data_IF_371513950690
#
_entry.id   IF_371513950690
#
_cell.length_a   1.000
_cell.length_b   1.000
_cell.length_c   1.000
_cell.angle_alpha   90.00
_cell.angle_beta   90.00
_cell.angle_gamma   90.00
#
_symmetry.space_group_name_H-M   'P 1'
#
loop_
_entity.id
_entity.type
_entity.pdbx_description
1 polymer ?
#
# COMPACT_ATOMS: atom_id res chain seq x y z
N UNK A 1 -20.09 -29.61 24.17
CA UNK A 1 -20.81 -30.53 23.36
C UNK A 1 -20.67 -30.05 21.60
N UNK A 2 -20.54 -30.93 20.55
CA UNK A 2 -20.52 -30.97 19.12
C UNK A 2 -21.83 -30.48 18.55
N UNK A 3 -22.07 -29.75 18.51
CA UNK A 3 -23.65 -29.36 17.45
C UNK A 3 -23.66 -30.56 16.55
N UNK A 4 -25.49 -31.02 15.75
CA UNK A 4 -25.69 -31.50 15.12
C UNK A 4 -24.87 -31.06 13.24
N UNK A 5 -24.56 -32.06 13.16
CA UNK A 5 -23.99 -31.51 11.00
C UNK A 5 -25.44 -30.97 10.65
N UNK A 6 -26.38 -31.19 10.77
CA UNK A 6 -27.79 -30.65 10.27
C UNK A 6 -28.22 -29.29 10.34
N UNK A 7 -27.74 -28.78 12.18
CA UNK A 7 -27.67 -27.19 12.33
C UNK A 7 -26.40 -26.74 11.80
N UNK A 8 -25.18 -27.03 12.13
CA UNK A 8 -24.28 -26.30 11.48
C UNK A 8 -24.39 -25.80 9.59
N UNK A 9 -24.77 -27.05 8.96
CA UNK A 9 -25.38 -26.72 7.65
C UNK A 9 -26.71 -25.10 7.80
N UNK A 10 -27.50 -25.51 8.12
CA UNK A 10 -28.71 -24.24 8.27
C UNK A 10 -28.69 -23.01 8.89
N UNK A 11 -27.38 -23.05 9.73
CA UNK A 11 -26.57 -21.21 10.02
C UNK A 11 -25.92 -21.08 8.89
N UNK A 12 -24.91 -21.83 8.02
CA UNK A 12 -24.06 -21.58 6.91
C UNK A 12 -25.26 -20.84 5.60
N UNK A 13 -25.82 -21.70 5.89
CA UNK A 13 -27.21 -21.47 4.48
C UNK A 13 -28.20 -20.05 4.49
N UNK A 14 -27.91 -19.36 6.26
CA UNK A 14 -29.08 -18.31 7.05
C UNK A 14 -27.41 -17.26 6.28
N UNK A 15 -26.25 -17.39 7.00
CA UNK A 15 -25.26 -16.17 6.70
C UNK A 15 -24.96 -16.12 5.49
N UNK A 16 -25.06 -16.73 4.55
CA UNK A 16 -24.93 -16.93 3.03
C UNK A 16 -25.75 -16.16 2.48
N UNK A 17 -27.46 -15.99 3.19
CA UNK A 17 -28.36 -15.81 2.49
C UNK A 17 -28.44 -14.02 3.10
N UNK A 18 -28.15 -13.87 4.47
CA UNK A 18 -28.18 -12.44 4.78
C UNK A 18 -26.50 -11.65 3.95
N UNK A 19 -25.83 -12.25 3.32
CA UNK A 19 -24.85 -11.77 2.54
C UNK A 19 -25.57 -11.40 1.57
N UNK A 20 -26.27 -12.08 0.75
CA UNK A 20 -26.71 -11.52 -0.71
C UNK A 20 -27.65 -10.41 -0.26
N UNK A 21 -28.71 -10.54 0.65
CA UNK A 21 -29.66 -9.67 0.78
C UNK A 21 -29.30 -8.22 0.98
N UNK A 22 -28.12 -8.26 1.75
CA UNK A 22 -27.30 -7.36 2.30
C UNK A 22 -26.93 -6.77 0.96
N UNK A 23 -26.04 -7.33 0.17
CA UNK A 23 -25.40 -7.30 -1.19
C UNK A 23 -26.42 -6.37 -2.41
N UNK A 24 -27.79 -6.91 -2.57
CA UNK A 24 -29.17 -6.45 -2.74
C UNK A 24 -29.39 -5.15 -2.44
N UNK A 25 -29.33 -5.34 -0.88
CA UNK A 25 -29.75 -3.43 -0.73
C UNK A 25 -28.81 -2.74 -1.10
N UNK A 26 -27.70 -2.96 -1.37
CA UNK A 26 -26.70 -2.23 -1.21
C UNK A 26 -26.15 -1.54 -2.88
N UNK A 27 -27.16 -2.64 -4.21
CA UNK A 27 -26.36 -2.72 -4.80
C UNK A 27 -25.18 -2.82 -5.41
N UNK A 28 -24.34 -3.89 -4.62
CA UNK A 28 -23.45 -4.70 -4.56
C UNK A 28 -23.46 -5.94 -5.33
N UNK A 29 -22.16 -6.57 -5.74
CA UNK A 29 -22.18 -7.34 -6.82
C UNK A 29 -21.82 -8.68 -5.76
N UNK A 30 -22.31 -9.95 -5.40
CA UNK A 30 -22.20 -11.08 -4.91
C UNK A 30 -21.43 -12.19 -5.60
N UNK A 31 -20.48 -12.65 -5.13
CA UNK A 31 -20.01 -13.97 -5.53
C UNK A 31 -19.75 -14.73 -5.01
N UNK A 32 -19.85 -16.38 -5.13
CA UNK A 32 -19.73 -17.13 -3.98
C UNK A 32 -18.44 -17.48 -3.56
N UNK A 33 -17.13 -17.05 -4.05
CA UNK A 33 -16.05 -17.51 -3.96
C UNK A 33 -15.27 -16.74 -5.21
N UNK A 34 -14.18 -16.30 -4.42
CA UNK A 34 -13.14 -15.78 -5.46
C UNK A 34 -11.48 -16.11 -5.08
N UNK A 35 -10.90 -16.94 -5.98
CA UNK A 35 -9.96 -17.91 -5.62
C UNK A 35 -8.63 -16.80 -5.40
N UNK A 36 -8.48 -15.82 -6.04
CA UNK A 36 -7.52 -14.46 -6.49
C UNK A 36 -7.51 -13.67 -5.61
N UNK A 37 -8.53 -13.17 -4.67
CA UNK A 37 -8.35 -11.79 -4.00
C UNK A 37 -7.95 -11.71 -3.29
N UNK A 38 -7.56 -13.00 -2.21
CA UNK A 38 -6.81 -13.07 -0.65
C UNK A 38 -5.56 -13.40 -1.44
N UNK A 39 -4.98 -13.67 -2.48
CA UNK A 39 -3.43 -13.18 -2.70
C UNK A 39 -2.75 -12.08 -2.90
N UNK A 40 -4.09 -10.94 -3.23
CA UNK A 40 -3.40 -9.44 -2.59
C UNK A 40 -3.55 -8.99 -1.53
N UNK A 41 -3.22 -9.84 -0.50
CA UNK A 41 -3.68 -9.44 0.89
C UNK A 41 -2.35 -10.64 1.86
N UNK A 42 -0.95 -10.12 2.17
CA UNK A 42 -0.02 -10.77 2.53
C UNK A 42 0.06 -10.79 4.23
N UNK A 43 -0.96 -10.00 5.02
CA UNK A 43 -0.87 -9.48 6.68
C UNK A 43 -2.07 -10.00 7.20
N UNK A 44 -2.00 -9.62 8.50
CA UNK A 44 -2.93 -10.15 9.09
C UNK A 44 -4.05 -11.72 9.08
N UNK A 45 -5.30 -11.30 9.02
CA UNK A 45 -5.93 -12.58 8.83
C UNK A 45 -5.51 -13.31 7.40
N UNK A 46 -4.91 -12.74 6.60
CA UNK A 46 -5.54 -12.72 5.32
C UNK A 46 -3.92 -13.93 5.05
N UNK A 47 -2.85 -14.00 5.85
CA UNK A 47 -1.83 -14.62 4.81
C UNK A 47 -2.07 -15.82 5.34
N UNK A 48 -3.04 -16.40 5.63
CA UNK A 48 -3.17 -17.86 5.83
C UNK A 48 -3.78 -18.35 3.87
N UNK A 49 -3.62 -18.27 3.18
CA UNK A 49 -3.71 -18.79 1.96
C UNK A 49 -5.04 -19.14 1.87
N UNK A 50 -6.35 -18.81 2.09
CA UNK A 50 -7.73 -18.84 2.26
C UNK A 50 -8.24 -18.35 1.17
N UNK A 51 -8.89 -18.95 0.28
CA UNK A 51 -9.67 -18.83 -0.74
C UNK A 51 -10.87 -18.26 0.66
N UNK A 52 -11.47 -16.93 -0.42
CA UNK A 52 -12.31 -16.22 -0.45
C UNK A 52 -13.62 -16.51 -0.68
N UNK A 53 -14.67 -16.91 0.44
CA UNK A 53 -16.22 -17.11 0.41
C UNK A 53 -17.68 -15.71 0.33
N UNK A 54 -18.03 -16.26 -0.09
CA UNK A 54 -19.44 -15.26 0.16
C UNK A 54 -18.89 -13.60 -0.02
N UNK A 55 -18.26 -13.75 -1.41
CA UNK A 55 -18.12 -12.30 -1.40
C UNK A 55 -18.75 -11.16 -1.98
N UNK A 56 -18.83 -10.25 -1.73
CA UNK A 56 -19.67 -8.83 -1.73
C UNK A 56 -18.50 -7.78 -2.01
N UNK A 57 -18.91 -7.34 -3.12
CA UNK A 57 -18.12 -5.96 -3.81
C UNK A 57 -18.87 -5.09 -4.50
N UNK A 58 -18.02 -3.46 -4.22
CA UNK A 58 -19.28 -2.55 -4.70
C UNK A 58 -18.26 -1.19 -4.42
N UNK A 59 -19.04 -0.03 -4.06
CA UNK A 59 -18.50 1.00 -3.96
C UNK A 59 -19.31 2.04 -2.46
N UNK A 60 -18.81 2.25 -1.65
CA UNK A 60 -19.31 2.61 -0.66
C UNK A 60 -18.30 3.77 0.13
N UNK A 61 -18.78 4.70 0.28
CA UNK A 61 -18.22 5.82 1.16
C UNK A 61 -16.60 6.44 0.24
N UNK A 62 -17.04 6.82 -0.95
CA UNK A 62 -16.05 6.88 -2.12
C UNK A 62 -14.47 5.88 -2.08
N UNK A 63 -14.80 4.57 -2.14
CA UNK A 63 -13.69 3.65 -2.04
C UNK A 63 -14.55 2.37 -2.58
N UNK A 64 -14.17 1.73 -3.58
CA UNK A 64 -14.23 0.39 -3.46
C UNK A 64 -13.92 -0.45 -2.38
N UNK A 65 -15.11 -1.47 -2.26
CA UNK A 65 -15.43 -1.79 -1.11
C UNK A 65 -15.37 -3.75 -1.27
N UNK A 66 -15.08 -4.52 -0.57
CA UNK A 66 -15.33 -6.05 -0.32
C UNK A 66 -15.92 -5.92 1.21
N UNK A 67 -16.48 -7.40 0.88
CA UNK A 67 -16.89 -7.87 2.04
C UNK A 67 -16.57 -9.43 1.85
N UNK A 68 -15.62 -10.58 2.42
CA UNK A 68 -15.58 -11.52 2.25
C UNK A 68 -15.60 -12.62 3.58
N UNK A 69 -15.45 -13.53 3.57
CA UNK A 69 -15.52 -14.91 4.68
C UNK A 69 -13.98 -15.64 4.42
N UNK A 70 -12.87 -15.54 4.92
CA UNK A 70 -11.71 -16.06 5.51
C UNK A 70 -11.57 -17.30 6.20
N UNK A 71 -11.98 -18.24 6.33
CA UNK A 71 -11.97 -19.40 7.24
C UNK A 71 -13.19 -19.15 8.21
N UNK A 72 -12.31 -18.64 9.18
CA UNK A 72 -13.13 -18.11 10.54
C UNK A 72 -13.97 -16.78 10.96
N UNK A 73 -12.92 -16.11 10.17
CA UNK A 73 -13.40 -14.32 10.16
C UNK A 73 -13.89 -13.79 9.15
N UNK A 74 -14.59 -12.53 9.16
CA UNK A 74 -15.18 -12.13 8.06
C UNK A 74 -14.55 -11.10 8.17
N UNK A 75 -13.86 -10.74 6.81
CA UNK A 75 -13.15 -9.13 6.56
C UNK A 75 -13.66 -8.12 5.34
N UNK A 76 -13.82 -7.15 5.87
CA UNK A 76 -14.24 -5.39 4.96
C UNK A 76 -12.73 -4.99 4.68
N UNK A 77 -13.06 -5.06 3.12
CA UNK A 77 -11.48 -4.39 2.75
C UNK A 77 -11.61 -3.51 2.05
N UNK A 78 -10.93 -2.01 2.31
CA UNK A 78 -11.14 -1.19 1.07
C UNK A 78 -10.12 -0.60 0.47
N UNK A 79 -10.20 -0.92 -1.36
CA UNK A 79 -9.13 -0.09 -1.99
C UNK A 79 -8.72 1.54 -2.04
N UNK A 80 -7.19 1.78 -2.04
CA UNK A 80 -7.26 3.10 -1.85
C UNK A 80 -6.37 3.11 -3.35
N UNK A 81 -6.66 4.59 -4.10
CA UNK A 81 -5.76 4.98 -4.91
C UNK A 81 -4.18 4.74 -4.89
N UNK A 82 -3.95 5.04 -4.13
CA UNK A 82 -2.78 5.08 -3.69
C UNK A 82 -1.89 4.08 -3.10
N UNK A 83 -0.93 3.64 -3.27
CA UNK A 83 -0.27 2.19 -2.88
C UNK A 83 0.86 2.62 -2.04
N UNK A 84 0.88 2.09 -0.56
CA UNK A 84 2.82 1.99 0.11
C UNK A 84 3.26 1.05 0.49
N UNK A 85 4.62 0.73 1.14
CA UNK A 85 5.17 -0.51 1.36
C UNK A 85 4.86 -0.72 2.96
N UNK A 86 4.51 1.12 3.95
CA UNK A 86 4.02 1.01 4.79
C UNK A 86 2.93 -0.25 5.04
N UNK A 87 3.05 -1.09 6.20
CA UNK A 87 2.57 -1.82 6.90
C UNK A 87 2.11 -1.68 8.14
N UNK A 88 0.55 -1.07 8.88
CA UNK A 88 0.53 -0.82 9.95
C UNK A 88 -0.74 -2.17 10.18
N UNK A 89 -0.52 -2.50 11.13
CA UNK A 89 -1.45 -3.70 11.80
C UNK A 89 -2.00 -2.69 13.23
N UNK A 90 -2.77 -2.93 13.34
CA UNK A 90 -3.88 -2.57 14.25
C UNK A 90 -4.85 -3.74 15.52
N UNK A 91 -4.79 -3.70 16.38
CA UNK A 91 -5.01 -5.14 17.82
C UNK A 91 -5.81 -4.39 18.31
N UNK A 92 -7.20 -4.94 18.80
CA UNK A 92 -7.98 -4.37 19.86
C UNK A 92 -7.41 -4.69 20.80
N UNK A 93 -7.40 -4.26 21.98
CA UNK A 93 -6.45 -4.50 23.04
C UNK A 93 -8.06 -5.52 24.04
N UNK A 94 -7.46 -6.71 24.12
CA UNK A 94 -8.05 -8.09 24.71
C UNK A 94 -7.02 -8.55 26.10
N UNK A 95 -7.72 -8.62 27.17
CA UNK A 95 -7.13 -8.60 28.07
C UNK A 95 -5.74 -10.14 28.64
N UNK A 96 -5.98 -10.97 27.28
CA UNK A 96 -4.93 -12.24 27.37
C UNK A 96 -4.20 -11.83 25.95
N UNK A 97 -4.13 -10.88 25.42
CA UNK A 97 -3.29 -11.30 24.16
C UNK A 97 -1.69 -10.75 24.26
N UNK A 98 -0.87 -11.60 23.52
CA UNK A 98 0.17 -10.85 22.94
C UNK A 98 0.75 -11.46 21.59
N UNK A 99 0.71 -9.95 21.30
CA UNK A 99 1.16 -10.23 19.71
C UNK A 99 2.83 -9.94 19.53
N UNK A 100 2.93 -11.22 18.73
CA UNK A 100 4.24 -11.46 18.24
C UNK A 100 3.99 -11.13 16.44
N UNK A 101 4.54 -10.10 15.99
CA UNK A 101 4.95 -9.98 14.81
C UNK A 101 6.87 -9.76 14.56
N UNK A 102 7.22 -10.73 13.19
CA UNK A 102 8.32 -10.68 13.31
C UNK A 102 9.20 -9.59 12.53
N UNK A 103 8.09 -8.65 11.99
CA UNK A 103 8.46 -7.79 10.86
C UNK A 103 7.44 -6.01 11.30
N UNK A 104 6.81 -6.16 12.29
CA UNK A 104 6.27 -5.15 12.98
C UNK A 104 6.54 -5.20 14.47
N UNK A 105 6.62 -3.47 14.52
CA UNK A 105 7.23 -3.14 16.05
C UNK A 105 5.82 -2.36 16.73
N UNK A 106 5.97 -2.47 17.63
CA UNK A 106 5.06 -1.51 18.53
C UNK A 106 5.00 0.02 18.13
N UNK A 107 4.01 0.72 17.87
CA UNK A 107 4.15 2.33 18.25
C UNK A 107 3.64 2.82 18.85
N UNK A 108 2.37 2.46 19.50
CA UNK A 108 1.55 3.07 20.20
C UNK A 108 0.51 2.21 20.68
N UNK A 109 0.04 2.60 22.00
CA UNK A 109 -1.53 2.31 22.23
C UNK A 109 -2.33 3.43 22.46
N UNK A 110 -3.78 2.89 21.38
CA UNK A 110 -4.58 4.52 21.28
C UNK A 110 -5.94 3.99 21.41
N UNK A 111 -6.89 4.64 21.83
CA UNK A 111 -8.28 4.12 21.98
C UNK A 111 -8.88 2.69 22.13
N UNK A 112 -7.81 2.20 23.12
CA UNK A 112 -7.87 0.79 23.41
C UNK A 112 -7.25 0.05 21.99
N UNK A 113 -6.99 0.23 21.24
CA UNK A 113 -5.88 -0.89 20.19
C UNK A 113 -4.67 -0.82 20.39
N UNK A 114 -3.76 -1.40 19.88
CA UNK A 114 -2.36 -1.58 19.80
C UNK A 114 -2.08 -1.19 18.15
N UNK A 115 -1.02 -0.28 18.35
CA UNK A 115 -0.70 -0.12 16.72
C UNK A 115 0.53 -0.61 16.86
N UNK A 116 0.64 -1.44 15.03
CA UNK A 116 2.40 -1.59 15.07
C UNK A 116 2.44 -1.92 13.74
N UNK A 117 3.72 -1.23 13.19
CA UNK A 117 4.08 -0.97 11.90
C UNK A 117 5.51 -1.75 11.60
N UNK A 118 5.86 -1.49 9.80
CA UNK A 118 7.12 -1.93 9.59
C UNK A 118 7.87 0.15 9.73
N UNK A 119 6.80 0.89 9.62
CA UNK A 119 8.03 2.58 9.97
C UNK A 119 6.81 2.90 10.75
N UNK A 120 7.47 2.79 12.13
CA UNK A 120 7.00 3.75 13.00
C UNK A 120 6.30 5.42 12.97
N UNK A 121 7.85 5.33 12.21
CA UNK A 121 7.82 7.52 12.22
C UNK A 121 6.41 7.43 10.91
N UNK A 122 6.29 6.61 9.83
CA UNK A 122 5.17 6.70 9.01
C UNK A 122 3.71 6.47 9.78
N UNK A 123 3.46 5.73 10.44
CA UNK A 123 2.71 5.34 11.24
C UNK A 123 2.12 6.39 12.45
N UNK A 124 2.61 6.99 12.87
CA UNK A 124 2.79 8.00 13.70
C UNK A 124 2.06 9.27 13.28
N UNK A 125 2.51 9.69 11.71
CA UNK A 125 2.17 10.66 11.48
C UNK A 125 0.11 10.02 10.72
N UNK A 126 0.51 8.78 10.34
CA UNK A 126 -0.96 8.46 10.36
C UNK A 126 -2.18 8.64 11.58
N UNK A 127 -1.77 8.33 12.52
CA UNK A 127 -2.27 9.01 14.07
C UNK A 127 -2.88 10.25 14.00
N UNK A 128 -4.29 10.44 13.37
CA UNK A 128 -4.66 12.11 13.17
C UNK A 128 -5.92 11.26 13.72
N UNK A 129 -6.31 12.78 14.11
CA UNK A 129 -8.49 12.25 14.27
C UNK A 129 -9.25 11.95 13.59
N UNK A 130 -9.20 11.59 12.69
CA UNK A 130 -9.54 10.63 11.73
C UNK A 130 -9.38 9.36 12.12
N UNK A 131 -8.61 9.11 12.57
CA UNK A 131 -7.75 7.86 12.89
C UNK A 131 -8.69 7.54 14.59
N UNK A 132 -8.37 8.71 15.38
CA UNK A 132 -9.17 8.83 16.32
C UNK A 132 -10.46 8.36 16.47
N UNK A 133 -11.36 8.80 15.23
CA UNK A 133 -13.08 9.29 14.98
C UNK A 133 -13.34 7.65 14.35
N UNK A 134 -12.08 6.82 14.31
CA UNK A 134 -12.71 5.46 13.30
C UNK A 134 -12.72 4.88 14.60
N UNK A 135 -11.51 4.82 15.68
CA UNK A 135 -11.28 4.10 16.97
C UNK A 135 -12.37 3.77 17.69
N UNK A 136 -13.11 4.88 17.62
CA UNK A 136 -13.82 5.40 18.75
C UNK A 136 -15.44 4.78 18.02
N UNK A 137 -15.66 4.80 16.73
CA UNK A 137 -16.88 4.09 16.32
C UNK A 137 -16.94 2.87 16.24
N UNK A 138 -15.75 2.42 15.29
CA UNK A 138 -15.41 0.92 15.25
C UNK A 138 -15.86 -0.14 15.88
N UNK A 139 -17.22 -1.09 15.08
CA UNK A 139 -18.10 -2.20 16.30
C UNK A 139 -17.43 -2.92 17.12
N UNK A 140 -17.30 -2.97 18.47
CA UNK A 140 -16.96 -3.29 19.50
C UNK A 140 -16.49 -5.26 18.44
N UNK A 141 -16.94 -6.02 17.72
CA UNK A 141 -16.77 -6.87 16.71
C UNK A 141 -15.90 -6.74 16.14
N UNK A 142 -15.24 -5.76 15.67
CA UNK A 142 -13.80 -5.62 14.71
C UNK A 142 -12.64 -5.73 15.91
N UNK A 143 -11.68 -7.13 15.41
CA UNK A 143 -10.53 -7.17 16.38
C UNK A 143 -9.39 -7.12 16.04
N UNK A 144 -9.50 -6.81 15.00
CA UNK A 144 -7.96 -6.48 14.27
C UNK A 144 -8.77 -5.42 12.92
N UNK A 145 -7.83 -4.28 12.36
CA UNK A 145 -7.37 -3.76 11.08
C UNK A 145 -5.76 -3.73 10.55
N UNK A 146 -5.50 -3.76 9.36
CA UNK A 146 -4.29 -3.55 8.94
C UNK A 146 -4.50 -3.21 7.60
N UNK A 147 -3.43 -2.42 7.06
CA UNK A 147 -3.53 -1.69 5.91
C UNK A 147 -1.62 -1.98 5.92
N UNK A 148 -2.30 -2.50 4.59
CA UNK A 148 -1.01 -2.75 3.26
C UNK A 148 -1.31 -2.24 1.51
N UNK A 149 -0.37 -2.32 1.06
CA UNK A 149 -0.13 -1.85 -0.49
C UNK A 149 -1.64 -0.73 -0.46
N UNK A 150 -2.56 -1.05 -1.66
CA UNK A 150 -3.66 0.20 -1.55
C UNK A 150 -4.81 -0.68 -0.48
N UNK A 151 -4.71 -1.47 0.04
CA UNK A 151 -5.41 -2.28 1.17
C UNK A 151 -5.96 -1.09 2.32
N UNK A 152 -7.03 -1.61 2.98
CA UNK A 152 -7.04 -1.54 4.41
C UNK A 152 -8.32 -1.79 4.25
N UNK A 153 -7.90 -2.97 5.63
CA UNK A 153 -8.81 -4.32 5.66
C UNK A 153 -9.31 -3.95 7.65
N UNK A 154 -10.41 -4.39 7.77
CA UNK A 154 -11.30 -4.78 9.12
C UNK A 154 -11.61 -6.01 9.40
N UNK A 155 -11.33 -6.84 10.44
CA UNK A 155 -11.78 -8.37 10.52
C UNK A 155 -12.90 -8.11 11.95
N UNK A 156 -13.80 -8.91 11.69
CA UNK A 156 -14.27 -9.54 12.70
C UNK A 156 -14.92 -11.02 12.85
N UNK A 157 -15.03 -11.88 13.80
CA UNK A 157 -15.70 -13.38 13.88
C UNK A 157 -16.26 -13.81 12.76
N UNK A 158 -16.39 -14.54 12.64
CA UNK A 158 -17.32 -14.68 11.48
C UNK A 158 -18.60 -15.38 12.17
N UNK A 159 -19.68 -14.91 11.99
CA UNK A 159 -20.97 -14.33 11.88
C UNK A 159 -21.33 -13.20 11.98
N UNK A 160 -20.86 -12.28 12.09
CA UNK A 160 -21.01 -10.88 12.22
C UNK A 160 -22.11 -10.82 11.33
N UNK A 161 -23.46 -9.79 11.55
CA UNK A 161 -24.25 -9.42 10.95
C UNK A 161 -24.72 -8.33 10.18
N UNK A 162 -25.61 -8.15 9.67
CA UNK A 162 -25.65 -6.63 8.27
C UNK A 162 -25.54 -5.18 9.21
N UNK A 163 -25.94 -5.13 10.27
CA UNK A 163 -25.52 -3.85 11.70
C UNK A 163 -24.14 -4.13 11.87
N UNK A 164 -23.20 -5.07 11.64
CA UNK A 164 -21.71 -4.60 11.82
C UNK A 164 -21.06 -4.13 10.75
N UNK A 165 -21.41 -4.79 9.51
CA UNK A 165 -20.90 -4.53 8.36
C UNK A 165 -21.37 -3.48 8.03
N UNK A 166 -22.75 -2.88 7.87
CA UNK A 166 -22.87 -1.09 7.88
C UNK A 166 -22.37 -0.23 9.01
N UNK A 167 -21.81 -0.46 9.80
CA UNK A 167 -21.41 0.03 10.91
C UNK A 167 -19.44 -0.03 10.80
N UNK A 168 -19.28 -0.56 9.90
CA UNK A 168 -17.84 -0.93 9.73
C UNK A 168 -17.47 0.30 8.78
N UNK A 169 -18.59 0.68 7.80
CA UNK A 169 -17.91 1.50 6.36
C UNK A 169 -17.52 2.78 6.42
N UNK A 170 -18.16 3.72 7.61
CA UNK A 170 -17.73 4.83 7.68
C UNK A 170 -16.22 4.96 8.49
N UNK A 171 -16.04 4.36 9.57
CA UNK A 171 -14.95 4.20 10.27
C UNK A 171 -13.93 3.73 8.95
N UNK A 172 -13.77 2.78 8.93
CA UNK A 172 -12.96 1.85 7.54
C UNK A 172 -12.44 2.98 6.51
N UNK A 173 -13.02 3.90 6.00
CA UNK A 173 -13.20 4.76 5.27
C UNK A 173 -12.49 5.91 5.66
N UNK A 174 -12.40 6.26 7.12
CA UNK A 174 -12.05 7.53 7.90
C UNK A 174 -10.41 6.71 7.61
N UNK A 175 -9.94 5.60 7.84
CA UNK A 175 -8.60 5.04 7.74
C UNK A 175 -7.85 4.85 6.24
N UNK A 176 -8.98 5.08 5.66
CA UNK A 176 -8.71 4.93 3.83
C UNK A 176 -8.21 6.37 3.91
N UNK A 177 -9.02 7.59 3.97
CA UNK A 177 -8.88 8.54 4.17
C UNK A 177 -7.25 9.52 5.09
N UNK A 178 -7.10 8.40 6.39
CA UNK A 178 -5.81 9.09 6.95
C UNK A 178 -4.75 8.23 6.71
N UNK A 179 -4.67 7.11 5.88
CA UNK A 179 -4.22 6.62 5.44
C UNK A 179 -3.10 7.35 3.80
N UNK A 180 -3.94 8.16 3.38
CA UNK A 180 -3.06 8.95 2.42
C UNK A 180 -1.69 9.81 2.58
N UNK A 181 -1.58 9.65 4.06
CA UNK A 181 -0.30 10.32 4.70
C UNK A 181 0.58 9.71 4.46
N UNK A 182 0.92 8.28 4.00
CA UNK A 182 1.66 7.27 3.65
C UNK A 182 2.41 7.88 3.12
N UNK A 183 3.74 7.11 2.92
CA UNK A 183 4.53 7.32 1.71
C UNK A 183 4.29 6.69 0.72
N UNK A 184 4.54 6.86 -0.80
CA UNK A 184 4.13 5.92 -1.76
C UNK A 184 4.73 4.43 -1.85
N UNK A 185 4.58 4.10 -2.20
CA UNK A 185 5.41 2.38 -2.82
C UNK A 185 6.57 3.34 -3.84
N UNK A 186 7.82 2.53 -4.07
CA UNK A 186 8.98 3.19 -4.71
C UNK A 186 7.92 2.75 -6.18
N UNK A 187 8.25 3.58 -7.43
CA UNK A 187 7.89 3.09 -8.04
C UNK A 187 6.12 3.50 -8.45
N UNK A 188 5.85 3.49 -7.40
CA UNK A 188 3.70 4.15 -7.41
C UNK A 188 4.24 5.61 -8.21
N UNK A 189 3.21 5.53 -9.34
CA UNK A 189 2.97 7.17 -9.58
C UNK A 189 1.91 7.63 -9.04
N UNK A 190 2.01 9.08 -8.49
CA UNK A 190 1.14 9.46 -7.39
C UNK A 190 -0.22 9.62 -8.83
N UNK A 191 -1.64 9.50 -7.92
CA UNK A 191 -2.29 9.29 -8.70
C UNK A 191 -2.83 10.71 -9.31
N UNK A 192 -2.93 10.61 -10.37
CA UNK A 192 -3.25 12.19 -11.25
C UNK A 192 -4.30 12.82 -11.04
N UNK A 193 -4.40 13.73 -10.49
CA UNK A 193 -5.84 14.66 -10.45
C UNK A 193 -6.10 15.09 -11.63
N UNK A 194 -6.79 14.59 -12.58
CA UNK A 194 -7.21 14.96 -13.71
C UNK A 194 -7.79 16.72 -13.19
N UNK A 195 -8.39 16.52 -11.89
CA UNK A 195 -8.85 18.09 -11.97
C UNK A 195 -8.00 19.30 -11.78
N UNK A 196 -6.69 18.92 -11.85
CA UNK A 196 -5.33 19.67 -11.93
C UNK A 196 -5.12 20.07 -12.95
N UNK A 197 -4.85 18.89 -14.70
CA UNK A 197 -5.18 18.93 -15.34
C UNK A 197 -6.12 19.19 -16.37
N UNK A 198 -7.30 19.54 -15.97
CA UNK A 198 -8.21 20.27 -17.04
C UNK A 198 -7.72 21.78 -17.29
N UNK A 199 -7.60 21.68 -18.39
CA UNK A 199 -7.06 23.00 -19.15
C UNK A 199 -8.75 23.85 -18.96
N UNK A 200 -9.75 23.73 -18.87
CA UNK A 200 -10.18 24.50 -19.06
C UNK A 200 -11.56 25.02 -17.41
N UNK A 201 -10.36 24.35 -16.30
CA UNK A 201 -10.23 25.06 -15.18
C UNK A 201 -10.14 26.43 -15.16
N UNK A 202 -10.90 27.17 -14.26
CA UNK A 202 -11.22 28.54 -14.46
C UNK A 202 -10.64 28.54 -12.69
N UNK A 203 -9.25 29.29 -12.77
CA UNK A 203 -8.71 29.58 -11.84
C UNK A 203 -9.01 30.40 -11.06
N UNK A 204 -9.75 29.99 -9.02
CA UNK A 204 -10.13 30.63 -8.26
C UNK A 204 -9.12 32.35 -8.36
N UNK A 205 -10.11 33.37 -8.88
CA UNK A 205 -9.83 34.55 -9.14
C UNK A 205 -9.00 34.96 -7.67
N UNK A 206 -7.89 35.69 -7.27
CA UNK A 206 -7.70 36.00 -6.17
C UNK A 206 -8.28 37.00 -6.05
N UNK A 207 -9.02 37.11 -4.47
CA UNK A 207 -9.48 38.06 -4.18
C UNK A 207 -9.31 39.58 -4.37
N UNK A 208 -9.86 39.98 -5.36
CA UNK A 208 -10.05 41.87 -5.22
C UNK A 208 -10.01 42.13 -4.16
N UNK A 209 -8.09 42.78 -3.86
CA UNK A 209 -8.39 43.84 -2.37
C UNK A 209 -9.41 44.82 -3.01
N UNK A 210 -9.75 45.66 -2.08
CA UNK A 210 -10.37 46.61 -2.01
C UNK A 210 -9.90 47.58 -2.14
N UNK A 211 -9.67 48.24 -3.47
CA UNK A 211 -9.44 49.75 -3.51
C UNK A 211 -9.52 50.75 -2.88
N UNK A 212 -8.94 50.82 -1.80
CA UNK A 212 -9.16 52.01 -0.58
C UNK A 212 -9.06 53.53 -1.76
N UNK A 213 -10.13 54.02 -1.84
CA UNK A 213 -10.44 55.27 -2.02
C UNK A 213 -9.52 56.02 -0.93
N UNK A 214 -9.23 57.08 -1.55
CA UNK A 214 -8.32 58.16 -0.70
C UNK A 214 -7.26 57.47 0.59
N UNK A 215 -6.18 57.42 -0.27
CA UNK A 215 -5.36 57.70 0.77
C UNK A 215 -4.01 58.59 0.36
N UNK A 216 -3.80 59.85 0.91
CA UNK A 216 -3.29 61.15 0.00
C UNK A 216 -1.72 60.86 -0.95
N UNK A 217 -1.42 60.76 -2.13
CA UNK A 217 -0.25 60.81 -2.94
C UNK A 217 0.86 60.58 -2.18
N UNK A 218 1.29 60.02 -0.83
CA UNK A 218 2.63 60.47 -0.52
C UNK A 218 3.76 59.63 -1.55
N UNK A 219 4.60 60.44 -2.43
CA UNK A 219 5.50 60.90 -2.96
C UNK A 219 6.68 59.54 -1.99
N UNK A 220 6.90 58.30 -2.59
CA UNK A 220 7.98 57.19 -1.91
C UNK A 220 9.32 57.99 -2.10
N UNK A 221 10.13 58.01 -1.05
CA UNK A 221 11.53 58.91 -0.71
C UNK A 221 11.87 57.93 -1.99
N UNK A 222 12.95 58.83 -2.73
CA UNK A 222 13.85 58.25 -3.73
C UNK A 222 14.48 57.10 -3.29
N UNK A 223 14.65 56.06 -3.73
CA UNK A 223 15.75 55.31 -2.82
C UNK A 223 16.70 55.57 -2.73
N UNK A 224 17.59 55.49 -1.81
CA UNK A 224 19.06 55.92 -1.79
C UNK A 224 20.09 55.01 -2.31
N UNK A 225 20.78 55.31 -3.42
CA UNK A 225 21.33 54.04 -4.05
C UNK A 225 22.48 53.38 -2.89
N UNK A 226 22.30 52.46 -2.64
CA UNK A 226 23.12 51.85 -1.59
C UNK A 226 24.18 51.73 -2.24
N UNK A 227 25.58 52.21 -1.37
CA UNK A 227 26.75 52.32 -2.36
C UNK A 227 27.07 50.38 -2.77
N UNK A 228 27.63 50.66 -3.93
CA UNK A 228 28.15 49.24 -4.53
C UNK A 228 28.86 48.70 -3.75
N UNK A 229 27.86 47.62 -2.71
CA UNK A 229 29.05 46.46 -2.29
C UNK A 229 30.12 45.78 -2.83
N UNK A 230 31.15 45.67 -2.45
CA UNK A 230 32.42 45.32 -3.37
C UNK A 230 31.87 43.87 -3.39
N UNK A 231 31.84 43.16 -4.44
CA UNK A 231 31.50 41.59 -4.50
C UNK A 231 32.30 40.80 -4.04
N UNK A 232 31.71 40.24 -2.96
CA UNK A 232 32.03 39.41 -1.59
C UNK A 232 33.10 38.49 -2.73
N UNK A 233 34.08 37.86 -2.55
CA UNK A 233 34.50 36.92 -3.05
C UNK A 233 34.62 36.00 -2.47
N UNK A 234 33.51 34.79 -2.94
CA UNK A 234 33.16 33.76 -2.26
C UNK A 234 34.74 32.81 -2.25
N UNK A 235 34.79 31.86 -1.37
CA UNK A 235 36.54 31.86 -1.09
C UNK A 235 36.32 30.08 -2.03
N UNK A 236 37.40 29.86 -3.58
CA UNK A 236 36.66 29.25 -3.80
C UNK A 236 37.19 28.30 -3.55
N UNK A 237 36.21 27.11 -3.76
CA UNK A 237 36.58 25.70 -2.87
C UNK A 237 37.62 24.85 -3.44
N UNK A 238 38.70 24.90 -2.76
CA UNK A 238 40.16 24.53 -3.02
C UNK A 238 39.39 22.77 -3.28
N UNK A 239 40.00 22.71 -4.36
CA UNK A 239 39.95 21.00 -4.86
C UNK A 239 40.86 21.04 -4.05
N UNK A 240 41.25 19.59 -3.14
CA UNK A 240 42.15 19.16 -2.66
C UNK A 240 42.08 18.01 -3.94
N UNK A 241 43.33 18.11 -4.71
CA UNK A 241 43.55 16.84 -5.48
C UNK A 241 43.90 16.46 -4.97
N UNK A 242 42.91 15.37 -4.58
CA UNK A 242 43.06 13.42 -4.19
C UNK A 242 44.16 13.14 -4.68
N UNK A 243 45.46 12.96 -4.73
CA UNK A 243 46.80 12.52 -4.49
C UNK A 243 46.24 10.86 -4.44
N UNK A 244 44.56 10.32 -5.20
CA UNK A 244 45.08 8.80 -5.39
C UNK A 244 45.86 8.04 -6.57
N UNK A 245 46.77 7.50 -6.08
CA UNK A 245 47.86 7.00 -7.27
C UNK A 245 46.75 6.28 -8.33
N UNK A 246 46.35 6.95 -8.89
CA UNK A 246 45.64 6.15 -10.14
C UNK A 246 47.18 6.26 -11.46
N UNK A 247 47.58 4.42 -11.01
CA UNK A 247 48.07 3.62 -12.17
C UNK A 247 47.10 4.11 -13.73
N UNK A 248 47.89 5.02 -14.52
CA UNK A 248 48.18 5.10 -15.37
C UNK A 248 48.02 4.29 -16.24
N UNK A 249 47.29 3.32 -16.18
CA UNK A 249 46.69 2.04 -17.45
C UNK A 249 46.58 2.84 -18.89
N UNK A 250 46.98 2.45 -19.91
CA UNK A 250 47.12 2.69 -20.84
C UNK A 250 45.48 2.15 -21.35
N UNK A 251 44.40 2.91 -21.99
CA UNK A 251 43.55 2.49 -22.55
C UNK A 251 43.38 0.96 -23.36
N UNK A 252 43.17 -0.13 -23.53
CA UNK A 252 43.73 -0.89 -24.64
C UNK A 252 44.61 -1.95 -24.25
N UNK A 253 45.10 -2.29 -23.08
CA UNK A 253 46.29 -2.95 -22.56
C UNK A 253 45.83 -4.01 -21.77
N UNK A 254 44.44 -3.81 -21.69
CA UNK A 254 43.04 -5.41 -21.15
C UNK A 254 43.02 -6.54 -22.01
N UNK A 255 44.05 -7.55 -21.71
CA UNK A 255 43.13 -8.53 -22.84
C UNK A 255 42.24 -9.04 -22.39
N UNK A 256 41.18 -8.35 -23.17
CA UNK A 256 39.64 -9.10 -22.66
C UNK A 256 39.58 -10.24 -23.64
N UNK A 257 39.70 -10.98 -23.62
CA UNK A 257 39.04 -12.48 -24.08
C UNK A 257 38.06 -12.25 -24.33
N UNK A 258 37.48 -12.85 -26.26
CA UNK A 258 36.01 -11.85 -26.52
C UNK A 258 35.09 -13.45 -25.77
N UNK A 259 34.11 -13.44 -25.06
CA UNK A 259 33.25 -14.19 -24.91
C UNK A 259 32.99 -15.45 -26.29
N UNK A 260 33.15 -14.97 -26.79
CA UNK A 260 32.58 -15.73 -28.47
C UNK A 260 33.44 -16.12 -28.90
N UNK A 261 35.00 -16.64 -28.17
CA UNK A 261 36.19 -17.52 -28.93
C UNK A 261 35.98 -18.54 -27.46
N UNK A 262 35.47 -19.44 -27.73
CA UNK A 262 35.59 -21.40 -27.21
C UNK A 262 36.86 -21.53 -26.54
N UNK A 263 37.50 -20.33 -25.96
CA UNK A 263 38.51 -20.54 -24.04
C UNK A 263 37.31 -21.63 -23.54
N UNK A 264 38.74 -22.49 -22.80
CA UNK A 264 38.00 -23.44 -21.92
C UNK A 264 37.22 -22.61 -21.18
N UNK A 265 36.23 -23.96 -20.69
CA UNK A 265 35.13 -23.56 -19.89
C UNK A 265 35.82 -23.41 -18.33
N UNK A 266 35.40 -22.60 -17.62
CA UNK A 266 36.10 -22.25 -16.03
C UNK A 266 35.72 -23.06 -15.15
N UNK A 267 36.82 -23.66 -14.45
CA UNK A 267 36.54 -24.79 -13.27
C UNK A 267 35.27 -24.37 -12.45
N UNK A 268 34.49 -25.33 -12.66
CA UNK A 268 33.46 -25.25 -11.57
C UNK A 268 33.50 -25.11 -10.27
N UNK A 269 34.45 -24.86 -9.58
CA UNK A 269 34.85 -24.42 -8.49
C UNK A 269 34.83 -22.88 -8.10
N UNK A 270 35.06 -22.00 -9.16
CA UNK A 270 35.77 -20.90 -8.99
C UNK A 270 34.66 -20.01 -9.56
N UNK A 271 33.14 -20.40 -9.05
CA UNK A 271 32.32 -19.19 -9.01
C UNK A 271 31.54 -19.35 -7.30
N UNK A 272 31.71 -18.49 -6.79
CA UNK A 272 31.01 -17.84 -5.95
C UNK A 272 29.29 -17.55 -6.77
N UNK A 273 28.76 -18.06 -7.00
CA UNK A 273 27.08 -17.71 -7.26
C UNK A 273 26.40 -18.75 -7.59
N UNK A 274 25.30 -18.89 -7.13
CA UNK A 274 24.03 -19.98 -7.72
C UNK A 274 23.92 -20.31 -8.98
N UNK A 275 24.20 -21.37 -9.41
CA UNK A 275 23.97 -22.06 -10.85
C UNK A 275 22.66 -22.54 -11.12
N UNK A 276 21.88 -21.62 -11.84
CA UNK A 276 20.81 -22.17 -12.64
C UNK A 276 21.26 -23.11 -13.37
N UNK A 277 21.27 -24.90 -13.02
CA UNK A 277 21.37 -25.32 -14.01
C UNK A 277 19.91 -25.67 -14.78
N UNK A 278 19.51 -25.65 -16.10
CA UNK A 278 18.76 -25.61 -16.89
C UNK A 278 19.38 -27.27 -17.65
N UNK A 279 18.36 -28.15 -17.17
CA UNK A 279 18.55 -29.27 -18.44
C UNK A 279 17.51 -29.31 -19.32
N UNK A 280 17.97 -28.83 -20.49
CA UNK A 280 16.85 -29.17 -21.64
C UNK A 280 17.05 -30.22 -22.76
N UNK A 281 17.34 -31.74 -21.50
CA UNK A 281 16.93 -32.70 -22.19
C UNK A 281 15.64 -33.48 -22.10
N UNK A 282 14.59 -32.59 -21.31
CA UNK A 282 13.68 -33.47 -20.85
C UNK A 282 12.88 -32.25 -21.16
N UNK A 283 12.81 -31.50 -22.30
CA UNK A 283 11.08 -30.66 -22.32
C UNK A 283 10.85 -30.82 -23.78
N UNK A 284 9.39 -30.65 -23.68
CA UNK A 284 8.50 -30.46 -25.06
C UNK A 284 8.94 -29.46 -25.82
N UNK A 285 10.15 -29.70 -26.76
CA UNK A 285 10.64 -28.09 -27.63
C UNK A 285 9.19 -28.03 -28.64
N UNK A 286 8.53 -27.03 -28.49
CA UNK A 286 7.50 -26.53 -29.14
C UNK A 286 8.00 -26.43 -30.58
N UNK A 287 9.58 -26.77 -31.35
CA UNK A 287 9.70 -27.03 -31.88
C UNK A 287 9.97 -27.97 -32.55
N UNK A 288 9.46 -29.47 -32.42
CA UNK A 288 9.27 -30.15 -32.62
C UNK A 288 8.19 -30.09 -33.75
N UNK A 289 8.66 -30.31 -35.12
CA UNK A 289 7.65 -30.77 -36.23
C UNK A 289 7.30 -31.89 -36.05
N UNK A 290 6.10 -32.45 -36.08
CA UNK A 290 5.28 -33.47 -36.19
C UNK A 290 5.36 -33.98 -37.38
N UNK A 291 6.16 -35.06 -37.63
CA UNK A 291 6.57 -36.17 -39.00
C UNK A 291 5.48 -37.14 -38.31
N UNK A 292 4.40 -37.10 -39.15
CA UNK A 292 3.63 -38.18 -39.24
C UNK A 292 4.13 -39.17 -39.75
N UNK A 293 3.77 -40.51 -39.18
CA UNK A 293 4.27 -41.34 -39.44
C UNK A 293 3.32 -41.81 -40.36
N UNK A 294 2.69 -42.92 -41.31
CA UNK A 294 1.82 -43.71 -42.17
C UNK A 294 2.00 -45.20 -41.35
#
# INVERSE_FOLDING_TARGET
>A
ARLPKSAFTGLLRSATRARRNWAQEHQFEYQKEDPYLSDEWSHGFASSNLTAKDVVSGFAAGYELWLVDLGQVTVMAMRRKATSDVVIDIRRILQSDTYKFENLVSVTTFQGFHVFSNNPGAAQRFIDDRVGTAFATMPAKVTAMWLESSWVLAATPKGSVEEDWDAMIQPLALLADAAYVLPPAPGAMPPISYQDSDPTRVLPQAPELPEDEDEPEVTPPMPQLRPKEEPVVLPSRVREESRGSVNSRQVGMDDVSPIADGGKPADPNDYFGTRVIRDTSQGPSIFTDGKQKD
#
